data_IF_229422123878
#
_entry.id   IF_229422123878
#
_cell.length_a   1.000
_cell.length_b   1.000
_cell.length_c   1.000
_cell.angle_alpha   90.00
_cell.angle_beta   90.00
_cell.angle_gamma   90.00
#
_symmetry.space_group_name_H-M   'P 1'
#
loop_
_entity.id
_entity.type
_entity.pdbx_description
1 polymer ?
#
# COMPACT_ATOMS: atom_id res chain seq x y z
N UNK A 1 -15.80 10.26 12.99
CA UNK A 1 -14.84 8.94 12.36
C UNK A 1 -13.71 9.55 11.33
N UNK A 2 -12.64 9.75 11.34
CA UNK A 2 -11.95 10.25 10.19
C UNK A 2 -11.36 8.69 9.71
N UNK A 3 -11.75 7.82 8.62
CA UNK A 3 -11.28 7.25 7.76
C UNK A 3 -10.32 7.69 6.80
N UNK A 4 -9.12 7.07 6.59
CA UNK A 4 -7.98 7.72 5.87
C UNK A 4 -7.80 6.49 4.94
N UNK A 5 -7.85 6.65 3.75
CA UNK A 5 -8.15 5.64 2.37
C UNK A 5 -6.99 5.74 1.36
N UNK A 6 -6.17 5.22 0.77
CA UNK A 6 -5.30 5.33 -0.45
C UNK A 6 -5.83 4.22 -1.04
N UNK A 7 -5.92 4.45 -2.50
CA UNK A 7 -5.50 2.90 -3.42
C UNK A 7 -4.08 3.02 -4.06
N UNK A 8 -3.84 2.05 -4.41
CA UNK A 8 -2.88 1.85 -4.94
C UNK A 8 -3.41 1.03 -6.70
N UNK A 9 -3.15 1.46 -7.93
CA UNK A 9 -3.54 0.85 -8.71
C UNK A 9 -2.34 -0.19 -9.41
N UNK A 10 -2.85 -1.35 -9.07
CA UNK A 10 -1.62 -2.67 -9.77
C UNK A 10 -0.83 -1.93 -10.80
N UNK A 11 0.28 -2.65 -10.51
CA UNK A 11 1.02 -2.44 -12.04
C UNK A 11 1.32 -4.16 -12.53
N UNK A 12 2.46 -4.54 -13.56
CA UNK A 12 2.58 -6.11 -13.79
C UNK A 12 3.41 -6.56 -12.80
N UNK A 13 3.85 -5.36 -12.37
CA UNK A 13 4.82 -6.05 -11.37
C UNK A 13 4.35 -6.18 -9.83
N UNK A 14 3.26 -5.52 -9.48
CA UNK A 14 2.47 -5.66 -8.26
C UNK A 14 2.43 -7.11 -8.01
N UNK A 15 1.48 -7.36 -9.38
CA UNK A 15 0.42 -8.65 -9.46
C UNK A 15 1.18 -10.07 -10.01
N UNK A 16 2.50 -9.53 -10.19
CA UNK A 16 3.78 -10.68 -10.30
C UNK A 16 3.79 -11.35 -11.74
N UNK A 17 2.83 -10.73 -12.53
CA UNK A 17 2.61 -11.03 -14.31
C UNK A 17 4.21 -10.81 -15.12
N UNK A 18 5.11 -10.18 -14.79
CA UNK A 18 6.63 -10.00 -14.90
C UNK A 18 6.84 -11.13 -14.94
N UNK A 19 7.18 -12.05 -14.07
CA UNK A 19 8.53 -13.27 -13.73
C UNK A 19 9.85 -12.72 -12.97
N UNK A 20 10.02 -11.30 -12.75
CA UNK A 20 10.91 -10.90 -11.98
C UNK A 20 10.30 -10.66 -10.46
N UNK A 21 11.75 -10.82 -10.30
CA UNK A 21 11.25 -10.84 -8.50
C UNK A 21 10.89 -9.54 -8.06
N UNK A 22 9.78 -9.98 -7.41
CA UNK A 22 8.80 -9.06 -7.09
C UNK A 22 9.58 -8.30 -5.64
N UNK A 23 10.04 -6.88 -5.87
CA UNK A 23 10.31 -6.32 -4.42
C UNK A 23 9.43 -5.82 -3.61
N UNK A 24 7.85 -6.08 -3.75
CA UNK A 24 6.50 -5.30 -3.22
C UNK A 24 6.10 -4.01 -3.95
N UNK A 25 5.11 -3.16 -3.23
CA UNK A 25 4.76 -2.23 -3.87
C UNK A 25 4.76 -1.05 -3.65
N UNK A 26 5.47 -0.18 -4.75
CA UNK A 26 6.42 0.78 -4.21
C UNK A 26 5.20 1.86 -3.87
N UNK A 27 6.04 2.33 -2.22
CA UNK A 27 5.71 3.70 -1.33
C UNK A 27 5.99 4.95 -2.02
N UNK A 28 5.43 6.06 -1.79
CA UNK A 28 6.23 7.03 -2.65
C UNK A 28 6.95 7.78 -1.33
N UNK A 29 7.81 7.81 -1.23
CA UNK A 29 8.80 8.90 -0.08
C UNK A 29 8.09 10.09 0.27
N UNK A 30 7.72 11.33 -0.58
CA UNK A 30 7.04 12.23 -0.86
C UNK A 30 5.73 12.56 -0.60
N UNK A 31 5.52 11.42 -0.17
CA UNK A 31 3.74 11.56 0.26
C UNK A 31 3.51 11.49 1.48
N UNK A 32 4.22 12.81 2.50
CA UNK A 32 3.36 13.14 4.01
C UNK A 32 2.62 12.19 4.71
N UNK A 33 1.32 12.50 4.16
CA UNK A 33 -0.20 11.42 4.13
C UNK A 33 0.49 10.35 4.32
N UNK A 34 0.60 9.35 2.97
CA UNK A 34 0.81 7.92 3.05
C UNK A 34 1.37 7.29 4.04
N UNK A 35 3.22 8.28 4.23
CA UNK A 35 3.61 8.04 5.20
C UNK A 35 3.21 7.97 6.64
N UNK A 36 2.44 8.64 6.96
CA UNK A 36 2.13 9.27 8.27
C UNK A 36 1.01 8.14 8.37
N UNK A 37 -0.10 7.90 7.49
CA UNK A 37 -0.42 6.57 8.07
C UNK A 37 -0.12 5.15 7.94
N UNK A 38 1.38 4.88 7.35
CA UNK A 38 1.83 3.42 7.98
C UNK A 38 3.05 3.99 9.24
N UNK A 39 2.96 2.32 9.71
CA UNK A 39 4.07 2.33 10.76
C UNK A 39 5.49 3.68 10.49
N UNK A 40 5.62 4.38 11.63
CA UNK A 40 7.21 4.93 10.88
C UNK A 40 8.28 3.91 11.37
N UNK A 41 9.11 4.21 10.46
CA UNK A 41 10.26 3.59 10.27
C UNK A 41 11.21 4.27 11.09
N UNK A 42 12.05 3.75 11.97
CA UNK A 42 13.71 4.73 12.41
C UNK A 42 14.87 5.10 10.82
N UNK A 43 15.27 5.94 10.13
CA UNK A 43 15.84 5.66 9.21
C UNK A 43 17.23 5.89 9.72
N UNK A 44 17.68 5.97 10.34
CA UNK A 44 19.13 5.44 11.40
C UNK A 44 19.14 4.42 11.35
N UNK A 45 18.44 3.65 11.21
CA UNK A 45 18.64 2.07 11.16
C UNK A 45 18.71 1.63 10.04
N UNK A 46 19.41 0.46 9.46
CA UNK A 46 19.94 -0.14 7.77
C UNK A 46 18.48 -1.07 7.57
N UNK A 47 17.94 -0.77 7.00
CA UNK A 47 16.22 -1.30 6.17
C UNK A 47 15.46 -1.71 7.29
N UNK A 48 14.73 -0.84 7.93
CA UNK A 48 14.47 -0.69 9.25
C UNK A 48 12.65 -1.32 8.43
N UNK A 49 12.34 -2.29 9.53
CA UNK A 49 10.95 -2.24 8.67
C UNK A 49 9.97 -2.77 10.22
N UNK A 50 8.33 -2.56 9.92
CA UNK A 50 7.33 -2.73 10.49
C UNK A 50 6.36 -3.85 9.86
N UNK A 51 5.60 -5.02 10.99
CA UNK A 51 4.39 -5.78 10.45
C UNK A 51 3.13 -4.86 10.66
N UNK A 52 2.54 -5.07 9.55
CA UNK A 52 0.71 -4.01 9.04
C UNK A 52 -0.01 -5.61 9.44
N UNK A 53 -0.59 -5.73 10.29
CA UNK A 53 -2.13 -6.03 9.92
C UNK A 53 -3.42 -5.54 9.55
N UNK A 54 -3.78 -6.02 8.71
CA UNK A 54 -5.00 -5.34 7.56
C UNK A 54 -6.23 -6.57 7.82
N UNK A 55 -7.18 -6.60 7.90
CA UNK A 55 -8.34 -7.17 7.61
C UNK A 55 -8.77 -6.80 6.55
N UNK A 56 -8.92 -7.88 5.78
CA UNK A 56 -9.80 -8.05 4.67
C UNK A 56 -11.35 -8.30 4.56
N UNK A 57 -12.35 -8.12 3.41
CA UNK A 57 -13.74 -8.23 3.09
C UNK A 57 -13.67 -9.68 3.87
N UNK A 58 -13.38 -10.37 4.21
CA UNK A 58 -13.45 -11.59 4.98
C UNK A 58 -13.60 -11.91 6.08
N UNK A 59 -12.44 -10.42 6.74
CA UNK A 59 -12.55 -10.86 8.32
C UNK A 59 -11.38 -11.26 8.54
N UNK A 60 -10.48 -11.72 7.34
CA UNK A 60 -9.13 -12.53 7.71
C UNK A 60 -7.74 -11.75 8.04
N UNK A 61 -7.74 -11.78 9.36
CA UNK A 61 -6.43 -10.94 9.25
C UNK A 61 -4.89 -11.23 8.31
N UNK A 62 -4.54 -10.11 7.47
CA UNK A 62 -3.22 -10.44 6.79
C UNK A 62 -2.39 -9.83 7.07
N UNK A 63 -0.78 -10.42 6.97
CA UNK A 63 0.04 -9.58 7.40
C UNK A 63 1.26 -9.03 6.14
N UNK A 64 1.27 -8.01 6.68
CA UNK A 64 2.33 -7.29 5.20
C UNK A 64 3.61 -6.14 6.14
N UNK A 65 4.60 -6.79 5.15
CA UNK A 65 5.64 -6.00 5.83
C UNK A 65 6.38 -4.55 4.94
N UNK A 66 6.01 -3.37 5.94
CA UNK A 66 6.49 -2.51 5.65
C UNK A 66 8.09 -2.01 5.52
N UNK A 67 8.68 -2.16 4.39
CA UNK A 67 10.15 -1.59 4.47
C UNK A 67 11.10 -0.57 4.09
N UNK A 68 12.04 -0.17 4.56
CA UNK A 68 12.79 1.11 3.94
C UNK A 68 14.06 0.53 3.98
N UNK A 69 14.08 0.43 2.28
CA UNK A 69 15.03 0.05 1.86
C UNK A 69 16.31 1.44 1.47
N UNK A 70 17.00 1.54 2.18
CA UNK A 70 18.20 2.78 2.53
C UNK A 70 19.20 2.68 3.06
N UNK A 71 19.46 1.17 2.08
CA UNK A 71 21.15 0.82 1.43
C UNK A 71 22.17 2.27 1.43
N UNK A 72 21.44 3.36 0.58
CA UNK A 72 22.02 4.56 -0.18
C UNK A 72 22.69 5.47 1.27
N UNK A 73 21.73 5.00 2.51
CA UNK A 73 22.71 6.04 3.44
C UNK A 73 23.36 5.21 4.47
N UNK A 74 23.92 3.67 4.15
CA UNK A 74 24.05 2.95 5.37
C UNK A 74 25.46 2.46 4.83
N UNK A 75 25.43 1.89 3.42
CA UNK A 75 26.69 0.94 3.03
C UNK A 75 27.26 2.20 1.54
N UNK A 76 28.82 1.35 1.39
CA UNK A 76 29.33 1.99 0.55
C UNK A 76 28.96 1.63 -0.96
N UNK A 77 28.81 2.00 -1.41
CA UNK A 77 27.76 2.21 -2.60
C UNK A 77 26.76 1.40 -3.25
N UNK A 78 25.54 1.71 -1.84
CA UNK A 78 24.08 1.82 -1.48
C UNK A 78 23.41 2.12 -3.12
N UNK A 79 22.59 1.78 -3.58
CA UNK A 79 21.75 2.48 -4.44
C UNK A 79 20.43 2.74 -4.09
N UNK A 80 19.65 1.79 -3.09
CA UNK A 80 18.47 2.39 -2.81
C UNK A 80 18.41 2.75 -2.05
N UNK A 81 16.86 3.63 -2.24
CA UNK A 81 16.28 4.80 -1.61
C UNK A 81 14.94 4.43 -1.41
N UNK A 82 13.92 3.61 -1.09
CA UNK A 82 12.83 3.80 -0.84
C UNK A 82 11.86 2.72 0.19
N UNK A 83 10.98 3.09 -0.37
CA UNK A 83 9.88 2.48 0.84
C UNK A 83 9.23 1.34 -0.12
N UNK A 84 8.80 0.21 0.54
CA UNK A 84 7.93 -0.89 -0.11
C UNK A 84 7.22 -1.50 1.06
N UNK A 85 5.78 -1.80 0.81
CA UNK A 85 5.08 -2.62 1.21
C UNK A 85 5.20 -4.46 0.03
N UNK A 86 5.73 -5.63 1.48
CA UNK A 86 6.12 -6.08 1.01
C UNK A 86 5.27 -7.61 1.47
N UNK A 87 5.30 -9.26 0.85
CA UNK A 87 4.32 -9.90 1.42
C UNK A 87 3.16 -9.96 0.64
N UNK A 88 2.73 -9.40 -0.33
CA UNK A 88 1.44 -9.13 -0.74
C UNK A 88 1.09 -10.28 -2.10
N UNK A 89 2.25 -10.88 -2.66
CA UNK A 89 1.80 -11.87 -3.53
C UNK A 89 1.57 -12.43 -3.10
N UNK A 90 1.14 -13.48 -2.05
CA UNK A 90 -0.17 -14.72 -1.66
C UNK A 90 -1.14 -14.08 -1.69
N UNK A 91 -1.62 -12.50 -1.42
CA UNK A 91 -2.86 -12.23 -1.18
C UNK A 91 -3.21 -11.88 -2.56
N UNK A 92 -2.54 -11.16 -3.41
CA UNK A 92 -3.04 -10.87 -4.61
C UNK A 92 -3.37 -11.51 -5.22
N UNK A 93 -2.56 -13.07 -5.49
CA UNK A 93 -2.53 -14.08 -6.16
C UNK A 93 -3.88 -14.98 -5.53
N UNK A 94 -3.88 -15.20 -4.09
CA UNK A 94 -5.58 -15.52 -3.81
C UNK A 94 -6.53 -14.70 -4.39
N UNK A 95 -6.92 -13.64 -4.23
CA UNK A 95 -7.47 -12.48 -4.67
C UNK A 95 -7.46 -13.00 -6.74
N UNK A 96 -6.50 -13.02 -7.43
CA UNK A 96 -6.77 -13.14 -9.22
C UNK A 96 -6.32 -11.83 -9.16
N UNK A 97 -6.04 -11.15 -8.53
CA UNK A 97 -5.46 -9.53 -8.73
C UNK A 97 -4.84 -9.18 -10.05
N UNK A 98 -5.34 -8.27 -11.12
CA UNK A 98 -4.47 -8.13 -12.32
C UNK A 98 -4.49 -6.93 -12.43
N UNK A 99 -3.47 -6.21 -13.17
CA UNK A 99 -2.79 -5.71 -13.50
C UNK A 99 -3.88 -4.60 -13.87
N UNK A 100 -3.78 -3.33 -13.59
CA UNK A 100 -4.67 -2.11 -13.25
C UNK A 100 -5.87 -1.96 -12.63
N UNK A 101 -6.17 -3.31 -11.81
CA UNK A 101 -7.22 -3.09 -10.71
C UNK A 101 -6.73 -2.31 -9.39
N UNK A 102 -7.47 -2.20 -8.36
CA UNK A 102 -7.01 -0.95 -7.45
C UNK A 102 -6.59 -1.57 -6.32
N UNK A 103 -5.55 -1.63 -5.28
CA UNK A 103 -5.68 -2.51 -3.87
C UNK A 103 -5.88 -0.89 -3.19
N UNK A 104 -7.11 -1.20 -2.10
CA UNK A 104 -7.19 0.09 -1.02
C UNK A 104 -6.62 -0.63 0.24
N UNK A 105 -5.79 0.69 0.61
CA UNK A 105 -5.55 0.08 2.08
C UNK A 105 -6.53 1.11 2.91
N UNK A 106 -7.18 1.40 3.82
CA UNK A 106 -7.60 1.98 4.61
C UNK A 106 -7.34 2.05 6.28
N UNK A 107 -7.42 3.42 6.93
CA UNK A 107 -7.36 2.73 8.31
C UNK A 107 -8.44 3.95 9.29
N UNK A 108 -8.76 3.29 10.50
CA UNK A 108 -9.87 4.50 11.20
C UNK A 108 -8.83 4.71 11.64
N UNK A 109 -9.33 5.98 12.02
CA UNK A 109 -7.93 7.08 13.20
C UNK A 109 -8.42 6.49 15.08
N UNK A 110 -9.41 5.93 14.90
CA UNK A 110 -9.73 6.00 16.34
C UNK A 110 -9.57 4.65 16.99
N UNK A 111 -10.06 3.78 16.08
CA UNK A 111 -8.61 1.73 16.30
C UNK A 111 -7.70 1.53 15.79
N UNK A 112 -7.13 2.41 15.26
CA UNK A 112 -5.73 2.06 14.52
C UNK A 112 -5.74 0.58 14.07
N UNK A 113 -6.87 0.25 13.64
CA UNK A 113 -7.24 -0.76 12.78
C UNK A 113 -7.14 -0.40 11.36
N UNK A 114 -5.91 -1.65 10.48
CA UNK A 114 -6.14 -1.37 9.39
C UNK A 114 -6.87 -2.30 8.48
N UNK A 115 -7.88 -1.37 7.42
CA UNK A 115 -8.35 -2.51 6.01
C UNK A 115 -7.93 -2.71 4.89
N UNK A 116 -8.12 -3.80 4.09
CA UNK A 116 -7.44 -3.91 2.84
C UNK A 116 -8.89 -4.40 1.87
N UNK A 117 -8.67 -4.32 0.82
CA UNK A 117 -9.59 -5.08 -0.42
C UNK A 117 -8.96 -4.72 -1.60
N UNK A 118 -9.39 -5.44 -2.64
CA UNK A 118 -9.10 -5.41 -3.70
C UNK A 118 -10.68 -5.01 -4.71
N UNK A 119 -10.30 -3.47 -5.14
CA UNK A 119 -11.31 -2.90 -6.26
C UNK A 119 -11.20 -3.13 -7.54
N UNK A 120 -12.29 -3.66 -7.94
CA UNK A 120 -12.24 -4.48 -9.30
C UNK A 120 -12.68 -3.41 -10.05
N UNK A 121 -12.10 -3.13 -11.47
CA UNK A 121 -12.59 -2.30 -12.44
C UNK A 121 -14.17 -2.62 -12.88
N UNK A 122 -14.67 -3.61 -12.60
CA UNK A 122 -16.10 -3.80 -13.22
C UNK A 122 -17.02 -4.43 -12.18
N UNK A 123 -17.64 -3.82 -11.01
CA UNK A 123 -19.24 -3.57 -10.39
C UNK A 123 -19.35 -2.55 -10.29
N UNK A 124 -20.51 -2.03 -11.01
CA UNK A 124 -21.26 -0.32 -10.14
C UNK A 124 -21.80 -1.28 -9.08
N UNK A 125 -22.54 -0.74 -8.38
CA UNK A 125 -23.13 -1.31 -7.08
C UNK A 125 -21.83 -1.33 -6.27
N UNK A 126 -21.57 -0.30 -4.50
CA UNK A 126 -23.00 -0.13 -4.10
C UNK A 126 -21.70 1.45 -3.50
N UNK A 127 -23.41 2.86 -3.41
CA UNK A 127 -23.06 3.90 -3.28
C UNK A 127 -22.96 4.34 -2.16
N UNK A 128 -21.85 4.59 -1.37
CA UNK A 128 -22.17 5.81 -0.29
C UNK A 128 -22.20 7.11 -0.80
N UNK A 129 -23.17 7.54 -0.44
CA UNK A 129 -23.41 9.10 -0.79
C UNK A 129 -22.47 9.68 -0.15
N UNK A 130 -22.56 10.83 -0.57
CA UNK A 130 -21.83 12.20 0.09
C UNK A 130 -20.54 12.05 0.39
N UNK A 131 -20.07 12.44 -0.48
CA UNK A 131 -18.62 12.88 -0.10
C UNK A 131 -18.15 13.65 -2.01
N UNK A 132 -17.99 14.89 -2.54
CA UNK A 132 -17.09 15.52 -3.82
C UNK A 132 -16.17 15.77 -2.90
N UNK A 133 -14.90 14.84 -2.61
CA UNK A 133 -14.06 14.35 -2.00
C UNK A 133 -12.74 15.03 -3.20
N UNK A 134 -11.99 15.30 -3.19
CA UNK A 134 -11.04 16.18 -4.44
C UNK A 134 -10.01 15.32 -4.34
N UNK A 135 -10.52 14.57 -5.39
CA UNK A 135 -9.40 13.46 -6.14
C UNK A 135 -7.80 13.50 -6.35
N UNK A 136 -6.90 13.64 -5.65
CA UNK A 136 -5.44 14.21 -5.65
C UNK A 136 -4.81 13.03 -5.59
N UNK A 137 -4.32 13.04 -7.46
CA UNK A 137 -3.21 11.92 -8.07
C UNK A 137 -2.02 12.17 -7.21
N UNK A 138 -1.40 11.06 -6.74
CA UNK A 138 -0.30 10.71 -6.65
C UNK A 138 0.67 10.59 -7.82
N UNK A 139 2.01 10.85 -7.82
CA UNK A 139 2.94 10.34 -8.90
C UNK A 139 3.36 8.99 -9.52
N UNK A 140 3.05 8.00 -8.49
CA UNK A 140 2.96 6.27 -8.70
C UNK A 140 2.04 5.62 -8.60
N UNK A 141 1.12 5.86 -8.81
CA UNK A 141 -0.01 5.22 -8.66
C UNK A 141 -0.98 4.73 -7.50
N UNK A 142 -0.44 5.56 -6.73
CA UNK A 142 -0.94 5.62 -5.40
C UNK A 142 -2.19 7.03 -5.88
N UNK A 143 -3.29 7.11 -4.73
CA UNK A 143 -4.49 8.25 -4.70
C UNK A 143 -5.00 8.26 -3.31
N UNK A 144 -5.61 9.13 -2.86
CA UNK A 144 -6.10 9.02 -1.50
C UNK A 144 -7.81 9.62 -1.95
N UNK A 145 -8.45 9.00 -1.33
CA UNK A 145 -9.85 9.07 -1.60
C UNK A 145 -9.93 10.23 -0.01
N UNK A 146 -10.50 11.27 -0.23
CA UNK A 146 -11.50 12.05 0.83
C UNK A 146 -12.84 11.54 0.97
#
# INVERSE_FOLDING_TARGET
>A
MTIKVFCKTLSANDVGTTGTHQGGILVPRNEGELLSFLPSLDPAIKNPDAWIECEDETGTVRKFRFVYYNNRLHDQGGTRNEYRITYMTKYLRELGAREGEELEISKDEASNVYRIRLVRAHSNACAHEDDEGVRIKIKSGWRRIH
#
